data_IF_982843120873
#
_entry.id   IF_982843120873
#
_cell.length_a   1.000
_cell.length_b   1.000
_cell.length_c   1.000
_cell.angle_alpha   90.00
_cell.angle_beta   90.00
_cell.angle_gamma   90.00
#
_symmetry.space_group_name_H-M   'P 1'
#
loop_
_entity.id
_entity.type
_entity.pdbx_description
1 polymer ?
#
# COMPACT_ATOMS: atom_id res chain seq x y z
N UNK A 1 32.83 42.36 -49.88
CA UNK A 1 31.71 41.79 -50.38
C UNK A 1 31.38 40.13 -50.03
N UNK A 2 30.51 40.12 -49.76
CA UNK A 2 29.45 38.84 -48.70
C UNK A 2 30.13 37.21 -49.00
N UNK A 3 29.57 36.44 -48.19
CA UNK A 3 29.04 35.36 -48.47
C UNK A 3 30.35 34.15 -48.14
N UNK A 4 30.28 33.02 -46.99
CA UNK A 4 29.09 32.26 -46.66
C UNK A 4 29.45 31.42 -46.04
N UNK A 5 28.83 30.88 -44.68
CA UNK A 5 28.68 29.99 -43.39
C UNK A 5 29.48 28.82 -43.59
N UNK A 6 30.06 28.32 -42.97
CA UNK A 6 29.36 27.01 -42.44
C UNK A 6 29.88 26.30 -41.07
N UNK A 7 28.66 26.12 -39.99
CA UNK A 7 28.79 25.82 -39.23
C UNK A 7 29.10 24.73 -38.43
N UNK A 8 29.71 24.60 -36.92
CA UNK A 8 30.36 23.71 -36.34
C UNK A 8 28.92 23.77 -35.44
N UNK A 9 28.00 22.93 -35.12
CA UNK A 9 27.30 22.96 -33.88
C UNK A 9 27.94 22.18 -32.44
N UNK A 10 27.91 22.85 -31.49
CA UNK A 10 27.73 22.30 -30.33
C UNK A 10 27.57 21.14 -30.27
N UNK A 11 27.65 19.56 -30.33
CA UNK A 11 27.30 18.65 -29.58
C UNK A 11 27.56 18.55 -28.08
N UNK A 12 26.04 19.36 -27.73
CA UNK A 12 25.66 19.10 -26.15
C UNK A 12 25.21 17.57 -25.94
N UNK A 13 26.78 17.13 -25.35
CA UNK A 13 26.40 15.98 -24.72
C UNK A 13 25.19 15.73 -23.43
N UNK A 14 23.69 14.97 -23.88
CA UNK A 14 23.52 14.71 -22.70
C UNK A 14 23.80 14.14 -21.56
N UNK A 15 23.54 14.59 -20.37
CA UNK A 15 24.18 14.35 -19.22
C UNK A 15 23.16 13.30 -19.16
N UNK A 16 23.48 11.91 -19.30
CA UNK A 16 23.05 10.37 -18.04
C UNK A 16 23.13 10.67 -17.37
N UNK A 17 21.41 11.03 -16.38
CA UNK A 17 21.57 10.81 -14.94
C UNK A 17 21.06 10.01 -14.57
N UNK A 18 21.75 8.29 -14.59
CA UNK A 18 21.20 7.24 -13.62
C UNK A 18 20.41 7.27 -13.57
N UNK A 19 18.97 6.94 -13.76
CA UNK A 19 17.36 7.28 -13.14
C UNK A 19 18.10 6.43 -12.05
N UNK A 20 18.23 6.22 -11.05
CA UNK A 20 18.04 5.03 -9.87
C UNK A 20 16.84 4.67 -9.37
N UNK A 21 16.86 3.71 -10.27
CA UNK A 21 15.60 2.85 -10.05
C UNK A 21 15.48 1.87 -9.36
N UNK A 22 15.25 2.53 -8.39
CA UNK A 22 15.17 1.31 -7.16
C UNK A 22 14.26 0.51 -7.58
N UNK A 23 14.50 -1.09 -7.54
CA UNK A 23 13.48 -2.00 -7.82
C UNK A 23 11.89 -1.60 -7.10
N UNK A 24 10.68 -1.86 -7.93
CA UNK A 24 9.61 -0.88 -7.26
C UNK A 24 9.35 -2.71 -6.22
N UNK A 25 9.17 -2.35 -5.25
CA UNK A 25 8.70 -3.54 -4.45
C UNK A 25 7.35 -4.15 -5.10
N UNK A 26 7.46 -5.57 -5.13
CA UNK A 26 6.17 -6.56 -5.78
C UNK A 26 4.98 -5.53 -5.15
N UNK A 27 4.46 -5.88 -5.69
CA UNK A 27 2.70 -5.06 -5.36
C UNK A 27 2.55 -6.16 -4.06
N UNK A 28 1.87 -5.71 -2.54
CA UNK A 28 1.34 -6.21 -1.60
C UNK A 28 2.81 -6.18 -0.55
N UNK A 29 4.17 -5.48 -0.73
CA UNK A 29 4.93 -5.12 0.35
C UNK A 29 4.91 -3.50 1.03
N UNK A 30 3.91 -2.66 0.67
CA UNK A 30 3.61 -1.69 1.35
C UNK A 30 3.84 -2.06 2.59
N UNK A 31 4.53 -1.55 3.70
CA UNK A 31 4.54 -1.49 4.91
C UNK A 31 3.06 -0.64 6.02
N UNK A 32 3.00 -1.75 6.79
CA UNK A 32 1.16 -2.06 7.66
C UNK A 32 0.68 -0.62 7.75
N UNK A 33 1.47 0.44 8.17
CA UNK A 33 0.76 1.58 8.26
C UNK A 33 -0.28 1.59 7.43
N UNK A 34 -0.06 1.49 6.38
CA UNK A 34 -0.70 1.98 4.59
C UNK A 34 -1.92 0.75 4.83
N UNK A 35 -2.12 -0.10 5.21
CA UNK A 35 -3.30 -1.10 5.30
C UNK A 35 -4.61 -0.24 6.16
N UNK A 36 -4.56 0.46 7.22
CA UNK A 36 -5.61 1.31 7.60
C UNK A 36 -5.66 2.55 7.36
N UNK A 37 -6.39 3.21 6.38
CA UNK A 37 -6.83 4.60 6.34
C UNK A 37 -7.39 5.19 7.57
N UNK A 38 -7.41 6.35 8.15
CA UNK A 38 -7.82 7.25 9.23
C UNK A 38 -9.64 6.75 9.34
N UNK A 39 -10.21 6.74 8.35
CA UNK A 39 -11.51 6.67 8.08
C UNK A 39 -11.63 4.95 8.44
N UNK A 40 -11.10 3.82 7.77
CA UNK A 40 -11.44 2.69 7.88
C UNK A 40 -10.96 2.47 9.49
N UNK A 41 -9.94 2.76 9.84
CA UNK A 41 -9.99 2.67 11.14
C UNK A 41 -10.79 3.33 12.20
N UNK A 42 -11.88 4.77 11.73
CA UNK A 42 -12.90 4.90 12.57
C UNK A 42 -13.70 3.71 12.29
N UNK A 43 -14.27 3.29 10.90
CA UNK A 43 -15.14 2.64 10.66
C UNK A 43 -14.80 1.38 11.19
N UNK A 44 -13.53 0.24 11.51
CA UNK A 44 -13.20 -0.71 12.22
C UNK A 44 -13.75 -0.38 13.64
N UNK A 45 -13.43 0.87 14.42
CA UNK A 45 -13.63 0.99 15.88
C UNK A 45 -15.16 1.16 15.95
N UNK A 46 -15.57 1.45 15.47
CA UNK A 46 -17.11 1.42 15.60
C UNK A 46 -18.08 0.39 15.58
N UNK A 47 -17.29 -0.95 14.93
CA UNK A 47 -17.94 -2.15 14.69
C UNK A 47 -18.18 -2.90 16.25
N UNK A 48 -18.78 -3.01 16.56
CA UNK A 48 -19.37 -4.46 17.85
C UNK A 48 -19.36 -5.74 17.49
N UNK A 49 -19.42 -6.04 16.74
CA UNK A 49 -19.63 -7.57 16.52
C UNK A 49 -18.16 -7.78 15.46
N UNK A 50 -17.43 -9.53 16.15
CA UNK A 50 -16.18 -10.00 15.69
C UNK A 50 -16.45 -10.12 14.19
N UNK A 51 -17.79 -10.67 13.83
CA UNK A 51 -18.20 -11.07 12.54
C UNK A 51 -17.90 -9.97 11.67
N UNK A 52 -18.77 -8.51 12.05
CA UNK A 52 -18.86 -7.48 10.89
C UNK A 52 -17.06 -6.90 10.66
N UNK A 53 -16.10 -7.00 11.60
CA UNK A 53 -15.04 -6.62 11.93
C UNK A 53 -14.52 -7.42 10.94
N UNK A 54 -14.28 -8.98 10.81
CA UNK A 54 -14.05 -9.84 10.26
C UNK A 54 -14.42 -9.22 8.51
N UNK A 55 -15.79 -9.15 8.18
CA UNK A 55 -16.50 -8.42 6.93
C UNK A 55 -15.50 -7.76 6.14
N UNK A 56 -15.33 -6.55 7.30
CA UNK A 56 -14.76 -5.05 7.11
C UNK A 56 -13.74 -5.58 6.43
N UNK A 57 -12.42 -6.39 7.34
CA UNK A 57 -11.32 -6.61 6.99
C UNK A 57 -10.91 -7.50 5.88
N UNK A 58 -12.14 -7.99 5.17
CA UNK A 58 -12.44 -9.00 3.78
C UNK A 58 -12.33 -7.79 3.09
N UNK A 59 -13.19 -6.73 2.95
CA UNK A 59 -13.26 -5.57 2.29
C UNK A 59 -12.15 -4.79 2.00
N UNK A 60 -11.43 -4.18 3.11
CA UNK A 60 -10.41 -3.45 3.11
C UNK A 60 -9.37 -3.96 2.41
N UNK A 61 -8.77 -5.52 2.77
CA UNK A 61 -8.02 -5.99 2.50
C UNK A 61 -8.18 -6.97 1.42
N UNK A 62 -9.36 -6.62 0.49
CA UNK A 62 -9.17 -7.30 -0.95
C UNK A 62 -9.19 -8.47 -1.11
N UNK A 63 -10.06 -9.14 -0.08
CA UNK A 63 -9.78 -10.53 0.37
C UNK A 63 -11.23 -11.28 0.07
N UNK A 64 -11.15 -12.13 -1.25
CA UNK A 64 -12.64 -12.81 -1.37
C UNK A 64 -13.10 -14.16 -1.13
N UNK A 65 -11.54 -14.84 -1.24
CA UNK A 65 -11.83 -16.31 -0.49
C UNK A 65 -11.40 -16.69 1.03
N UNK A 66 -11.82 -15.74 1.71
CA UNK A 66 -12.16 -16.04 3.65
C UNK A 66 -12.82 -17.42 4.08
N UNK A 67 -13.71 -18.01 3.55
CA UNK A 67 -14.16 -19.42 3.50
C UNK A 67 -13.47 -20.34 3.22
N UNK A 68 -12.91 -20.16 2.30
CA UNK A 68 -12.63 -21.19 1.36
C UNK A 68 -11.04 -21.68 1.28
N UNK A 69 -10.07 -20.27 1.51
CA UNK A 69 -8.51 -21.05 1.49
C UNK A 69 -8.29 -20.50 2.55
N UNK A 70 -7.51 -21.59 3.22
CA UNK A 70 -6.87 -21.33 4.26
C UNK A 70 -5.75 -20.59 4.88
N UNK A 71 -5.20 -20.07 3.79
CA UNK A 71 -3.92 -19.11 4.15
C UNK A 71 -4.62 -17.57 3.95
N UNK A 72 -5.67 -17.38 2.96
CA UNK A 72 -6.40 -15.76 3.33
C UNK A 72 -7.05 -15.70 4.51
N UNK A 73 -7.92 -16.79 5.09
CA UNK A 73 -8.44 -17.02 6.44
C UNK A 73 -7.43 -16.10 7.71
N UNK A 74 -6.12 -17.56 7.48
CA UNK A 74 -5.14 -17.19 8.35
C UNK A 74 -4.63 -15.63 8.57
N UNK A 75 -4.67 -14.82 6.99
CA UNK A 75 -4.12 -13.24 6.84
C UNK A 75 -4.84 -12.37 7.76
N UNK A 76 -6.52 -12.80 7.17
CA UNK A 76 -7.45 -11.77 8.01
C UNK A 76 -7.81 -12.02 9.36
N UNK A 77 -7.39 -13.39 10.08
CA UNK A 77 -7.61 -13.80 11.17
C UNK A 77 -6.70 -12.96 12.15
N UNK A 78 -5.33 -13.26 11.79
CA UNK A 78 -3.74 -12.73 12.55
C UNK A 78 -4.36 -10.93 11.91
N UNK A 79 -4.69 -10.73 10.86
CA UNK A 79 -5.19 -8.88 11.24
C UNK A 79 -6.49 -8.64 12.39
N UNK A 80 -7.28 -8.96 12.21
CA UNK A 80 -8.35 -9.03 13.24
C UNK A 80 -8.14 -9.20 14.88
N UNK A 81 -7.10 -9.99 15.21
CA UNK A 81 -6.91 -10.46 16.45
C UNK A 81 -5.75 -9.42 16.89
N UNK A 82 -4.67 -8.88 16.20
CA UNK A 82 -4.19 -7.28 15.78
C UNK A 82 -4.81 -6.35 16.30
N UNK A 83 -5.77 -6.12 15.33
CA UNK A 83 -6.79 -5.03 15.73
C UNK A 83 -7.80 -5.21 17.38
N UNK A 84 -7.82 -6.30 17.64
CA UNK A 84 -8.65 -6.08 18.57
C UNK A 84 -7.46 -5.87 20.01
N UNK A 85 -6.42 -6.92 20.06
CA UNK A 85 -5.15 -6.47 20.99
C UNK A 85 -4.72 -4.50 21.08
N UNK A 86 -4.94 -4.21 19.76
CA UNK A 86 -4.71 -2.68 19.64
C UNK A 86 -5.85 -1.90 19.94
N UNK A 87 -6.75 -2.46 19.91
CA UNK A 87 -8.12 -1.72 20.15
C UNK A 87 -7.87 -1.46 21.94
N UNK A 88 -7.98 -2.92 22.57
CA UNK A 88 -8.30 -3.32 24.26
C UNK A 88 -6.88 -2.40 24.48
N UNK A 89 -5.49 -2.32 24.10
CA UNK A 89 -4.72 -1.51 25.13
C UNK A 89 -4.45 0.23 24.56
N UNK A 90 -5.21 0.17 23.66
CA UNK A 90 -5.64 2.03 23.23
C UNK A 90 -6.92 2.55 24.16
N UNK A 91 -7.76 1.65 25.07
CA UNK A 91 -8.68 1.51 26.03
C UNK A 91 -9.50 2.09 25.00
N UNK A 92 -10.03 1.53 23.87
CA UNK A 92 -11.59 1.90 23.05
C UNK A 92 -12.25 0.50 23.43
N UNK A 93 -12.84 0.31 24.35
CA UNK A 93 -13.87 -0.59 25.37
C UNK A 93 -15.46 -0.32 24.55
#
# INVERSE_FOLDING_TARGET
MAKKDEVKEAVVEPSVVPVDEKPKDPPGWDMVWRVLTPDQTAMLLGLSSPSAIIAALCDVLHVEHYADNPRSRVYVDFCFYNFMFAKEDAGFS
#
